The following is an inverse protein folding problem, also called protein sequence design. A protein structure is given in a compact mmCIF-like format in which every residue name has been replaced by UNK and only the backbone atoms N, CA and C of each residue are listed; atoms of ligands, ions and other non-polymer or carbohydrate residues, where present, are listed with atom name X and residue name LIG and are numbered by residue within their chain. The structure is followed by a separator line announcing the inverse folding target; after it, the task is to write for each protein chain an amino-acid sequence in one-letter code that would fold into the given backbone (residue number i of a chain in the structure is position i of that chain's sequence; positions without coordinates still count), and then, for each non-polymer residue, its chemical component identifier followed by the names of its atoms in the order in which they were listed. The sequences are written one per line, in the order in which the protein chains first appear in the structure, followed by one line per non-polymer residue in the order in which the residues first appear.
data_IF_068942283016
#
_entry.id   IF_068942283016
#
_cell.length_a   1.000
_cell.length_b   1.000
_cell.length_c   1.000
_cell.angle_alpha   90.00
_cell.angle_beta   90.00
_cell.angle_gamma   90.00
#
_symmetry.space_group_name_H-M   'P 1'
#
loop_
_entity.id
_entity.type
_entity.pdbx_description
1 polymer ?
#
# COMPACT_ATOMS: atom_id res chain seq x y z
N UNK A 1 -13.78 17.77 -34.79
CA UNK A 1 -14.84 16.68 -34.20
C UNK A 1 -15.22 16.63 -32.99
N UNK A 2 -16.45 16.10 -32.76
CA UNK A 2 -16.33 16.70 -31.06
C UNK A 2 -15.88 15.83 -30.26
N UNK A 3 -15.72 15.99 -28.98
CA UNK A 3 -15.07 15.01 -27.96
C UNK A 3 -15.82 13.80 -27.64
N UNK A 4 -15.22 12.79 -28.00
CA UNK A 4 -15.98 11.43 -27.60
C UNK A 4 -15.48 11.03 -25.86
N UNK A 5 -16.43 10.03 -25.38
CA UNK A 5 -16.24 9.75 -24.06
C UNK A 5 -14.44 8.83 -23.52
N UNK A 6 -14.12 8.44 -24.95
CA UNK A 6 -12.91 7.76 -24.69
C UNK A 6 -11.93 8.64 -25.19
N UNK A 7 -12.17 10.05 -25.52
CA UNK A 7 -10.98 10.84 -25.92
C UNK A 7 -10.61 11.71 -24.61
N UNK A 8 -11.69 11.53 -23.58
CA UNK A 8 -11.67 12.34 -22.42
C UNK A 8 -10.61 12.19 -21.73
N UNK A 9 -9.41 11.02 -20.90
CA UNK A 9 -8.72 10.80 -20.26
C UNK A 9 -7.03 10.96 -21.18
N UNK A 10 -7.49 10.92 -22.66
CA UNK A 10 -5.75 11.78 -23.08
C UNK A 10 -6.09 13.08 -23.54
N UNK A 11 -6.91 13.52 -23.45
CA UNK A 11 -6.87 14.44 -23.76
C UNK A 11 -7.20 15.84 -22.12
N UNK A 12 -7.17 15.24 -21.28
CA UNK A 12 -7.44 15.56 -19.85
C UNK A 12 -5.77 15.91 -19.04
N UNK A 13 -5.11 14.53 -19.54
CA UNK A 13 -3.30 14.70 -19.68
C UNK A 13 -3.11 15.52 -20.31
N UNK A 14 -3.12 15.67 -21.61
CA UNK A 14 -2.09 16.53 -22.29
C UNK A 14 -3.09 18.04 -21.80
N UNK A 15 -3.69 18.87 -21.44
CA UNK A 15 -4.54 19.46 -20.80
C UNK A 15 -3.74 20.13 -19.30
N UNK A 16 -3.37 18.59 -18.36
CA UNK A 16 -2.52 18.94 -17.51
C UNK A 16 -1.16 19.02 -17.48
N UNK A 17 -0.86 18.36 -18.58
CA UNK A 17 0.65 18.84 -19.26
C UNK A 17 0.64 20.42 -19.68
N UNK A 18 0.21 20.64 -20.28
CA UNK A 18 0.18 22.08 -20.94
C UNK A 18 -0.01 23.08 -19.87
N UNK A 19 -0.88 22.91 -18.94
CA UNK A 19 -1.16 23.54 -17.79
C UNK A 19 -0.76 23.79 -16.81
N UNK A 20 0.30 22.71 -16.44
CA UNK A 20 0.84 22.67 -15.22
C UNK A 20 2.15 22.34 -15.12
N UNK A 21 3.01 22.03 -16.21
CA UNK A 21 3.86 21.19 -16.84
C UNK A 21 4.50 20.30 -15.71
N UNK A 22 3.34 19.59 -15.66
CA UNK A 22 3.26 17.96 -14.45
C UNK A 22 2.55 16.72 -15.96
N UNK A 23 2.86 15.66 -15.33
CA UNK A 23 2.95 14.44 -16.20
C UNK A 23 3.26 13.53 -14.81
N UNK A 24 2.27 12.49 -14.94
CA UNK A 24 2.10 11.76 -13.55
C UNK A 24 3.08 10.45 -14.79
N UNK A 25 2.98 10.04 -15.95
CA UNK A 25 4.53 9.40 -16.14
C UNK A 25 6.02 9.58 -15.79
N UNK A 26 5.75 11.22 -15.54
CA UNK A 26 7.32 11.72 -15.65
C UNK A 26 7.76 11.74 -13.89
N UNK A 27 6.70 11.82 -13.16
CA UNK A 27 6.27 11.93 -11.81
C UNK A 27 7.02 10.85 -11.10
N UNK A 28 6.03 9.51 -11.43
CA UNK A 28 5.79 8.13 -10.64
C UNK A 28 7.55 7.92 -10.69
N UNK A 29 8.64 8.35 -11.36
CA UNK A 29 9.72 7.56 -11.38
C UNK A 29 10.16 7.73 -9.74
N UNK A 30 9.81 8.82 -9.26
CA UNK A 30 10.57 9.05 -7.72
C UNK A 30 9.14 8.45 -6.61
N UNK A 31 8.38 7.71 -7.01
CA UNK A 31 7.60 7.01 -6.44
C UNK A 31 7.56 5.66 -6.47
N UNK A 32 9.14 4.82 -6.48
CA UNK A 32 9.00 3.80 -6.04
C UNK A 32 8.04 2.90 -4.48
N UNK A 33 7.72 1.54 -5.05
CA UNK A 33 6.69 1.48 -4.20
C UNK A 33 7.82 1.16 -2.38
N UNK A 34 8.86 0.65 -2.74
CA UNK A 34 9.78 0.52 -1.73
C UNK A 34 9.89 1.82 -0.96
N UNK A 35 10.12 3.29 -1.47
CA UNK A 35 10.27 4.22 -0.91
C UNK A 35 9.03 4.68 -0.27
N UNK A 36 8.24 4.51 -1.24
CA UNK A 36 6.47 5.09 -0.75
C UNK A 36 6.23 4.19 0.50
N UNK A 37 6.20 3.35 0.67
CA UNK A 37 6.25 2.05 2.04
C UNK A 37 7.03 2.79 2.72
N UNK A 38 8.20 3.00 2.67
CA UNK A 38 8.69 3.14 3.96
C UNK A 38 8.92 4.40 4.50
N UNK A 39 8.64 5.14 3.59
CA UNK A 39 8.38 7.10 3.65
C UNK A 39 6.79 6.91 4.34
N UNK A 40 5.68 6.37 4.40
CA UNK A 40 4.69 5.66 5.22
C UNK A 40 4.67 5.67 6.42
N UNK A 41 5.24 4.28 6.87
CA UNK A 41 5.77 3.83 7.65
C UNK A 41 6.40 4.79 8.96
N UNK A 42 7.14 5.51 7.92
CA UNK A 42 8.21 6.72 8.96
C UNK A 42 6.93 7.92 9.26
N UNK A 43 6.15 8.26 8.53
CA UNK A 43 4.92 8.99 9.06
C UNK A 43 4.20 8.17 10.32
N UNK A 44 3.62 7.23 9.91
CA UNK A 44 2.94 6.53 11.11
C UNK A 44 3.73 6.72 12.22
N UNK A 45 4.95 6.07 12.28
CA UNK A 45 6.08 5.97 13.71
C UNK A 45 5.99 6.63 14.12
N UNK A 46 6.46 8.39 13.24
CA UNK A 46 6.68 9.57 14.49
C UNK A 46 5.16 10.36 14.78
N UNK A 47 3.91 9.61 13.91
CA UNK A 47 2.35 10.43 14.70
C UNK A 47 2.16 9.56 15.57
N UNK A 48 2.25 8.31 15.47
CA UNK A 48 1.69 7.17 16.55
C UNK A 48 2.82 6.68 17.56
N UNK A 49 3.85 7.54 17.89
CA UNK A 49 4.80 6.51 18.78
C UNK A 49 4.49 5.04 18.59
N UNK A 50 5.21 4.65 17.47
CA UNK A 50 5.07 2.94 16.93
C UNK A 50 6.32 2.75 16.53
N UNK A 51 6.63 1.26 16.43
CA UNK A 51 7.52 1.01 15.64
C UNK A 51 7.19 -0.42 14.53
N UNK A 52 7.43 -0.43 13.27
CA UNK A 52 6.86 -1.13 12.38
C UNK A 52 7.99 -2.08 12.11
N UNK A 53 8.00 -3.12 12.02
CA UNK A 53 9.22 -4.49 11.24
C UNK A 53 8.57 -5.37 10.58
N UNK A 54 9.02 -5.60 9.75
CA UNK A 54 9.12 -6.96 9.14
C UNK A 54 9.56 -7.70 9.85
N UNK A 55 8.47 -9.20 9.79
CA UNK A 55 8.10 -9.98 10.46
C UNK A 55 7.96 -11.26 9.88
N UNK A 56 7.70 -13.01 9.93
CA UNK A 56 7.90 -14.04 9.40
C UNK A 56 6.23 -14.45 9.56
N UNK A 57 5.87 -14.65 9.16
CA UNK A 57 4.28 -15.49 9.28
C UNK A 57 3.91 -16.16 8.00
N UNK A 58 3.34 -17.12 7.56
CA UNK A 58 2.56 -17.86 6.63
C UNK A 58 1.90 -16.85 5.94
N UNK A 59 1.63 -16.72 4.53
CA UNK A 59 1.50 -15.87 3.55
C UNK A 59 1.22 -16.98 2.19
N UNK A 60 -0.26 -15.96 1.88
CA UNK A 60 -0.68 -17.05 0.63
C UNK A 60 0.07 -16.45 -0.66
N UNK A 61 0.67 -15.75 -0.97
CA UNK A 61 1.69 -14.97 -2.51
C UNK A 61 2.67 -14.51 -1.58
N UNK A 62 3.91 -15.24 -2.53
CA UNK A 62 5.56 -14.49 -1.71
C UNK A 62 5.75 -13.34 -2.26
N UNK A 63 4.61 -12.25 -2.88
CA UNK A 63 4.61 -10.64 -2.12
C UNK A 63 4.23 -10.08 -1.47
N UNK A 64 3.27 -11.12 -0.83
CA UNK A 64 3.18 -10.56 0.56
C UNK A 64 4.28 -10.57 1.63
N UNK A 65 3.70 -8.93 2.39
CA UNK A 65 4.92 -9.07 3.61
C UNK A 65 4.09 -8.72 4.45
N UNK A 66 4.62 -9.68 5.73
CA UNK A 66 3.74 -9.33 7.22
C UNK A 66 4.64 -8.30 8.13
N UNK A 67 4.30 -7.92 9.06
CA UNK A 67 4.53 -6.69 9.89
C UNK A 67 3.96 -6.90 11.04
N UNK A 68 4.66 -6.13 12.47
CA UNK A 68 4.48 -6.26 13.36
C UNK A 68 4.61 -4.92 13.95
N UNK A 69 3.86 -4.22 14.27
CA UNK A 69 3.55 -2.87 15.29
C UNK A 69 4.15 -3.39 16.43
N UNK A 70 4.84 -2.50 16.90
CA UNK A 70 5.44 -2.38 18.69
C UNK A 70 5.32 -0.89 19.36
N UNK A 71 4.61 -0.87 20.67
CA UNK A 71 4.87 0.52 21.53
C UNK A 71 5.41 0.31 22.74
N UNK A 72 6.57 0.90 23.02
CA UNK A 72 7.85 0.85 23.88
C UNK A 72 8.20 -0.88 23.95
N UNK A 73 8.48 -1.13 23.00
CA UNK A 73 9.28 -2.49 22.61
C UNK A 73 8.16 -3.87 22.71
N UNK A 74 6.48 -3.55 23.37
CA UNK A 74 5.88 -4.13 23.47
C UNK A 74 4.83 -4.68 21.88
N UNK A 75 4.69 -5.74 21.62
CA UNK A 75 3.70 -5.97 20.85
C UNK A 75 2.72 -5.74 20.17
N UNK A 76 1.37 -5.22 19.68
CA UNK A 76 0.54 -4.15 19.94
C UNK A 76 -0.38 -4.69 18.67
N UNK A 77 0.18 -5.55 17.09
CA UNK A 77 -0.92 -5.57 16.28
C UNK A 77 -0.07 -5.97 15.04
N UNK A 78 -0.44 -6.92 14.33
CA UNK A 78 0.13 -6.96 12.78
C UNK A 78 -0.81 -6.46 11.76
N UNK A 79 0.15 -7.01 10.89
CA UNK A 79 -0.76 -7.09 9.46
C UNK A 79 0.03 -7.76 8.12
N UNK A 80 -0.46 -7.89 7.32
CA UNK A 80 -0.22 -8.15 5.99
C UNK A 80 -0.12 -7.11 4.78
N UNK A 81 0.47 -7.14 3.89
CA UNK A 81 0.69 -5.45 2.95
C UNK A 81 0.70 -7.31 1.45
N UNK A 82 -0.56 -6.75 0.66
CA UNK A 82 -0.33 -7.08 -0.16
C UNK A 82 -0.60 -6.08 -1.68
N UNK A 83 0.70 -5.98 -2.09
CA UNK A 83 0.87 -4.76 -3.22
C UNK A 83 0.12 -4.74 -4.27
N UNK A 84 0.28 -5.67 -5.36
CA UNK A 84 0.77 -5.84 -6.26
C UNK A 84 -0.33 -6.87 -6.81
N UNK A 85 -0.99 -6.48 -7.79
CA UNK A 85 -1.85 -6.69 -9.03
C UNK A 85 -1.29 -8.44 -9.54
N UNK A 86 -2.59 -9.10 -9.56
CA UNK A 86 -1.99 -10.41 -10.43
C UNK A 86 -3.71 -10.72 -10.55
N UNK A 87 -3.58 -11.88 -11.72
CA UNK A 87 -4.49 -12.43 -11.52
C UNK A 87 -5.61 -13.26 -10.99
N UNK A 88 -6.67 -13.34 -10.74
CA UNK A 88 -7.33 -14.00 -9.49
C UNK A 88 -7.67 -13.15 -7.85
N UNK A 89 -6.30 -11.93 -7.96
CA UNK A 89 -6.68 -10.87 -7.17
C UNK A 89 -7.90 -10.06 -6.91
N UNK A 90 -9.11 -9.87 -6.08
CA UNK A 90 -9.70 -9.05 -6.04
C UNK A 90 -8.88 -7.59 -6.20
N UNK A 91 -9.78 -6.81 -7.60
CA UNK A 91 -9.29 -5.90 -7.71
C UNK A 91 -9.48 -4.31 -6.67
N UNK A 92 -8.94 -3.32 -7.13
CA UNK A 92 -9.07 -1.88 -6.01
C UNK A 92 -8.20 -1.62 -4.43
N UNK A 93 -8.24 -1.05 -3.85
CA UNK A 93 -7.62 -0.64 -2.90
C UNK A 93 -8.65 -0.71 -1.69
N UNK A 94 -8.19 -1.37 -0.88
CA UNK A 94 -8.89 -2.31 0.72
C UNK A 94 -8.25 -2.85 1.86
N UNK A 95 -8.91 -2.94 2.95
CA UNK A 95 -8.35 -3.19 4.02
C UNK A 95 -9.71 -4.30 4.55
N UNK A 96 -9.26 -5.31 5.22
CA UNK A 96 -9.81 -6.31 6.06
C UNK A 96 -9.16 -6.55 7.78
N UNK A 97 -10.08 -7.18 8.47
CA UNK A 97 -10.33 -7.78 9.75
C UNK A 97 -9.75 -9.10 9.61
N UNK A 98 -8.20 -9.61 9.73
CA UNK A 98 -8.00 -11.02 9.99
C UNK A 98 -8.23 -11.50 11.14
N UNK A 99 -7.98 -11.02 12.26
CA UNK A 99 -8.40 -10.92 13.63
C UNK A 99 -8.55 -9.69 14.09
N UNK A 100 -9.56 -9.93 14.70
CA UNK A 100 -10.03 -8.68 16.19
C UNK A 100 -9.69 -8.46 16.94
N UNK A 101 -8.81 -7.17 17.50
CA UNK A 101 -9.32 -7.18 19.04
C UNK A 101 -9.73 -7.68 19.96
N UNK A 102 -9.07 -8.82 21.11
CA UNK A 102 -10.14 -8.98 22.18
C UNK A 102 -9.68 -9.84 23.51
N UNK A 103 -10.27 -9.54 24.27
CA UNK A 103 -9.78 -9.52 25.87
C UNK A 103 -10.63 -10.86 25.63
N UNK A 104 -9.74 -11.98 25.96
CA UNK A 104 -10.80 -13.06 25.98
C UNK A 104 -11.25 -13.40 28.03
N UNK A 105 -12.30 -14.37 27.91
CA UNK A 105 -12.51 -14.96 29.01
C UNK A 105 -11.88 -15.15 30.02
N UNK A 106 -10.12 -15.93 29.35
CA UNK A 106 -9.38 -16.59 30.39
C UNK A 106 -8.37 -14.95 30.75
N UNK A 107 -8.74 -14.29 30.62
CA UNK A 107 -7.63 -12.80 30.93
C UNK A 107 -6.74 -12.40 29.82
N UNK A 108 -6.66 -13.27 28.60
CA UNK A 108 -5.64 -12.93 27.97
C UNK A 108 -6.00 -11.92 26.82
N UNK A 109 -4.99 -10.83 26.21
CA UNK A 109 -5.42 -10.12 25.51
C UNK A 109 -5.17 -10.11 24.00
N UNK A 110 -5.77 -11.00 23.49
CA UNK A 110 -5.39 -11.17 21.81
C UNK A 110 -5.35 -9.64 20.90
N UNK A 111 -4.34 -9.69 20.14
CA UNK A 111 -3.94 -8.54 19.39
C UNK A 111 -4.53 -9.00 18.26
N UNK A 112 -4.61 -7.66 17.52
CA UNK A 112 -5.48 -7.24 16.40
C UNK A 112 -4.07 -7.86 15.07
N UNK A 113 -4.94 -8.41 14.09
CA UNK A 113 -4.26 -8.65 12.42
C UNK A 113 -5.21 -7.80 11.62
N UNK A 114 -4.94 -7.23 10.69
CA UNK A 114 -5.64 -6.69 9.90
C UNK A 114 -4.45 -7.20 8.14
N UNK A 115 -5.46 -6.84 6.82
CA UNK A 115 -4.88 -7.14 5.86
C UNK A 115 -5.04 -5.56 5.43
N UNK A 116 -3.93 -5.24 4.51
CA UNK A 116 -4.05 -4.20 3.25
C UNK A 116 -3.91 -4.55 1.86
N UNK A 117 -4.52 -4.42 1.23
CA UNK A 117 -4.13 -4.86 -0.02
C UNK A 117 -4.88 -4.01 -1.19
N UNK A 118 -3.55 -3.94 -2.04
CA UNK A 118 -3.63 -2.81 -2.98
C UNK A 118 -3.42 -3.53 -4.55
N UNK A 119 -3.49 -2.65 -5.70
CA UNK A 119 -3.37 -3.54 -6.93
C UNK A 119 -2.37 -2.45 -7.87
N UNK A 120 -1.16 -2.46 -7.37
CA UNK A 120 -0.30 -2.13 -8.12
C UNK A 120 0.15 -2.31 -9.10
N UNK A 121 0.84 -1.30 -10.02
CA UNK A 121 1.88 -2.64 -10.85
C UNK A 121 3.34 -2.80 -10.28
N UNK A 122 3.28 -4.68 -10.67
CA UNK A 122 4.70 -5.40 -10.42
C UNK A 122 5.89 -4.67 -10.59
N UNK A 123 6.76 -5.24 -9.97
CA UNK A 123 7.92 -4.58 -10.57
C UNK A 123 8.31 -5.21 -11.85
N UNK A 124 9.28 -5.04 -12.49
CA UNK A 124 9.12 -5.81 -14.28
C UNK A 124 11.29 -5.94 -13.80
N UNK A 125 11.70 -6.86 -14.19
CA UNK A 125 13.12 -7.45 -13.98
C UNK A 125 13.57 -6.69 -12.51
N UNK A 126 14.26 -6.09 -12.46
CA UNK A 126 15.41 -5.12 -11.22
C UNK A 126 14.80 -4.12 -11.49
N UNK A 127 13.70 -3.55 -11.97
CA UNK A 127 12.77 -2.26 -11.27
C UNK A 127 11.91 -2.64 -10.37
N UNK A 128 11.75 -1.51 -9.58
CA UNK A 128 10.98 -1.46 -8.67
C UNK A 128 9.81 -1.43 -9.34
N UNK A 129 8.55 -1.09 -8.46
CA UNK A 129 7.19 -0.87 -8.99
C UNK A 129 7.27 0.34 -8.93
N UNK A 130 6.56 1.17 -9.86
CA UNK A 130 6.60 2.63 -10.08
C UNK A 130 4.96 2.81 -9.47
N UNK A 131 4.72 4.12 -8.62
CA UNK A 131 3.69 4.32 -7.95
C UNK A 131 2.95 5.36 -9.08
N UNK A 132 1.98 5.84 -9.26
CA UNK A 132 1.45 7.25 -9.66
C UNK A 132 1.27 8.36 -8.32
N UNK A 133 1.03 9.51 -8.63
CA UNK A 133 0.99 9.97 -7.07
C UNK A 133 -0.84 9.66 -6.66
N UNK A 134 -1.21 9.21 -7.37
CA UNK A 134 -3.24 9.15 -6.96
C UNK A 134 -2.65 7.54 -6.16
N UNK A 135 -1.56 6.72 -6.45
CA UNK A 135 -1.44 5.25 -5.88
C UNK A 135 -1.08 5.51 -4.24
N UNK A 136 -0.46 7.21 -4.20
CA UNK A 136 0.28 7.26 -2.97
C UNK A 136 -0.72 7.89 -2.01
#
# INVERSE_FOLDING_TARGET
APLESWDVSYWSEKLKEARYAFSDQTVKQYFTAPKVVAGLFSIIERLFDVSITEAQASVWHDSVKFYELRRGGEKIASFYLDLYARPGKRPGAWMDDVRSRWLKPTGEQQLPVAQLVCNFASPVGDKPALLTHDDV
#
